data_IF_899439654245
#
_entry.id   IF_899439654245
#
_cell.length_a   1.000
_cell.length_b   1.000
_cell.length_c   1.000
_cell.angle_alpha   90.00
_cell.angle_beta   90.00
_cell.angle_gamma   90.00
#
_symmetry.space_group_name_H-M   'P 1'
#
loop_
_entity.id
_entity.type
_entity.pdbx_description
1 polymer ?
#
# COMPACT_ATOMS: atom_id res chain seq x y z
N UNK A 1 7.24 10.78 -19.87
CA UNK A 1 6.94 9.81 -19.37
C UNK A 1 5.62 10.80 -18.20
N UNK A 2 4.82 10.59 -17.83
CA UNK A 2 3.63 11.53 -17.53
C UNK A 2 3.95 11.29 -15.81
N UNK A 3 4.51 13.33 -15.32
CA UNK A 3 5.29 13.48 -14.39
C UNK A 3 4.37 12.92 -12.70
N UNK A 4 2.82 12.85 -13.10
CA UNK A 4 1.55 12.39 -12.54
C UNK A 4 1.54 10.71 -11.16
N UNK A 5 1.86 10.45 -12.84
CA UNK A 5 2.14 8.70 -12.53
C UNK A 5 3.52 8.11 -12.19
N UNK A 6 4.68 9.07 -12.49
CA UNK A 6 6.16 8.56 -11.63
C UNK A 6 5.52 9.09 -10.32
N UNK A 7 5.01 10.30 -9.76
CA UNK A 7 5.26 10.84 -8.55
C UNK A 7 3.95 9.68 -7.65
N UNK A 8 3.00 9.29 -8.42
CA UNK A 8 2.21 8.26 -7.50
C UNK A 8 2.63 7.05 -7.53
N UNK A 9 3.78 6.57 -8.16
CA UNK A 9 4.56 5.20 -8.56
C UNK A 9 5.36 5.19 -7.53
N UNK A 10 5.99 6.56 -6.97
CA UNK A 10 7.35 7.13 -6.38
C UNK A 10 6.30 6.54 -4.74
N UNK A 11 5.00 7.38 -4.88
CA UNK A 11 3.98 7.36 -3.24
C UNK A 11 3.88 6.00 -3.02
N UNK A 12 3.40 5.00 -3.66
CA UNK A 12 2.76 3.75 -3.15
C UNK A 12 4.07 3.35 -2.99
N UNK A 13 5.17 3.22 -3.48
CA UNK A 13 6.36 2.22 -3.69
C UNK A 13 6.43 2.68 -1.97
N UNK A 14 6.83 4.27 -1.29
CA UNK A 14 7.38 4.45 0.01
C UNK A 14 6.27 4.10 0.63
N UNK A 15 4.55 4.13 0.54
CA UNK A 15 3.65 3.37 1.49
C UNK A 15 4.02 2.06 1.77
N UNK A 16 4.38 1.20 0.82
CA UNK A 16 4.63 -0.05 0.90
C UNK A 16 6.19 0.10 1.98
N UNK A 17 6.69 0.72 1.69
CA UNK A 17 8.44 0.43 2.17
C UNK A 17 8.12 0.86 3.66
N UNK A 18 7.46 1.91 4.00
CA UNK A 18 7.10 2.23 5.38
C UNK A 18 5.76 1.74 5.94
N UNK A 19 5.46 0.76 5.29
CA UNK A 19 4.18 0.40 5.72
C UNK A 19 5.03 -1.31 6.43
N UNK A 20 5.62 -2.08 5.45
CA UNK A 20 6.56 -3.04 5.73
C UNK A 20 7.39 -2.86 7.33
N UNK A 21 8.43 -1.54 7.15
CA UNK A 21 9.06 -1.09 8.41
C UNK A 21 8.40 -1.17 9.46
N UNK A 22 7.82 0.04 9.34
CA UNK A 22 7.19 0.29 10.99
C UNK A 22 6.57 -0.98 11.45
N UNK A 23 5.51 -1.81 10.44
CA UNK A 23 5.16 -3.04 10.82
C UNK A 23 5.68 -3.74 11.52
N UNK A 24 7.17 -3.95 11.06
CA UNK A 24 8.16 -5.20 12.20
C UNK A 24 8.83 -4.27 13.02
N UNK A 25 8.74 -2.78 13.36
CA UNK A 25 9.29 -2.34 14.12
C UNK A 25 8.23 -2.25 15.27
N UNK A 26 7.22 -1.71 15.04
CA UNK A 26 6.30 -1.80 16.02
C UNK A 26 5.61 -2.73 16.21
N UNK A 27 4.53 -3.71 15.37
CA UNK A 27 4.13 -4.80 15.72
C UNK A 27 4.90 -5.85 16.00
N UNK A 28 5.41 -6.27 14.89
CA UNK A 28 6.25 -7.83 15.02
C UNK A 28 7.50 -8.46 15.82
N UNK A 29 8.12 -6.99 15.98
CA UNK A 29 9.09 -7.33 16.85
C UNK A 29 8.68 -7.57 18.46
N UNK A 30 7.29 -7.05 18.68
CA UNK A 30 6.99 -7.14 20.29
C UNK A 30 6.18 -8.70 20.27
N UNK A 31 5.92 -9.04 18.98
CA UNK A 31 5.08 -10.48 18.82
C UNK A 31 6.26 -11.50 18.51
N UNK A 32 7.37 -11.37 18.64
CA UNK A 32 7.81 -12.40 18.09
C UNK A 32 9.23 -13.24 19.70
N UNK A 33 8.67 -14.69 19.36
CA UNK A 33 9.48 -15.45 20.95
C UNK A 33 11.32 -15.32 19.78
N UNK A 34 11.36 -16.02 18.57
CA UNK A 34 12.48 -16.33 18.18
C UNK A 34 12.76 -16.51 16.65
N UNK A 35 13.64 -16.28 15.75
CA UNK A 35 13.60 -16.44 14.62
C UNK A 35 12.98 -15.30 13.62
N UNK A 36 12.52 -15.15 12.72
CA UNK A 36 12.21 -14.23 11.44
C UNK A 36 10.66 -13.93 11.75
N UNK A 37 9.72 -14.54 11.77
CA UNK A 37 8.33 -15.29 11.64
C UNK A 37 7.52 -15.21 12.93
N UNK A 38 6.84 -14.30 13.75
CA UNK A 38 6.25 -13.81 14.49
C UNK A 38 5.43 -14.67 15.17
N UNK A 39 5.31 -15.60 16.34
CA UNK A 39 4.69 -16.92 17.07
C UNK A 39 3.88 -16.63 18.50
N UNK A 40 3.98 -15.31 18.79
CA UNK A 40 3.44 -14.84 19.95
C UNK A 40 2.20 -13.99 19.77
N UNK A 41 1.57 -13.40 21.03
CA UNK A 41 0.01 -12.82 21.14
C UNK A 41 -0.60 -13.68 21.77
N UNK A 42 -0.34 -14.60 22.14
CA UNK A 42 -1.26 -15.06 23.59
C UNK A 42 -1.51 -13.98 24.86
N UNK A 43 -2.93 -14.35 25.06
CA UNK A 43 -3.77 -14.94 24.67
C UNK A 43 -4.55 -14.41 23.62
N UNK A 44 -4.52 -13.66 23.22
CA UNK A 44 -5.33 -12.71 21.54
C UNK A 44 -5.59 -12.89 20.59
N UNK A 45 -4.04 -13.60 20.50
CA UNK A 45 -3.86 -14.15 19.40
C UNK A 45 -2.66 -15.54 19.60
N UNK A 46 -3.86 -16.56 19.15
CA UNK A 46 -3.08 -17.95 18.54
C UNK A 46 -1.86 -17.68 17.55
N UNK A 47 -1.07 -18.41 17.50
CA UNK A 47 0.35 -18.48 17.00
C UNK A 47 -0.13 -18.36 15.45
N UNK A 48 -0.90 -19.15 15.22
CA UNK A 48 -0.84 -18.98 13.87
C UNK A 48 -1.81 -17.88 13.22
N UNK A 49 -2.57 -17.27 13.90
CA UNK A 49 -2.96 -15.80 13.86
C UNK A 49 -2.01 -14.73 13.66
N UNK A 50 -1.08 -14.76 14.84
CA UNK A 50 0.22 -13.87 14.06
C UNK A 50 0.73 -14.11 12.78
N UNK A 51 1.34 -15.31 12.47
CA UNK A 51 1.84 -15.84 11.52
C UNK A 51 0.95 -15.27 10.37
N UNK A 52 -0.49 -15.61 9.96
CA UNK A 52 -1.58 -14.81 9.04
C UNK A 52 -0.86 -13.29 8.66
N UNK A 53 -1.29 -12.72 10.67
CA UNK A 53 -1.17 -11.17 10.26
C UNK A 53 0.52 -10.77 9.51
N UNK A 54 1.14 -11.27 10.39
CA UNK A 54 2.70 -11.07 9.22
C UNK A 54 2.88 -11.10 8.14
N UNK A 55 2.48 -12.32 7.58
CA UNK A 55 2.38 -12.74 6.07
C UNK A 55 1.48 -11.27 5.60
N UNK A 56 0.17 -11.02 5.80
CA UNK A 56 -0.88 -10.53 5.02
C UNK A 56 0.16 -8.95 5.03
N UNK A 57 0.93 -8.45 6.44
CA UNK A 57 1.33 -7.31 6.65
C UNK A 57 2.21 -6.87 5.11
N UNK A 58 2.92 -7.86 4.70
CA UNK A 58 3.96 -8.24 3.74
C UNK A 58 3.37 -8.12 2.34
N UNK A 59 2.26 -9.10 2.49
CA UNK A 59 1.48 -9.68 0.82
C UNK A 59 1.06 -8.27 0.72
N UNK A 60 0.64 -7.03 1.36
CA UNK A 60 0.14 -6.23 1.29
C UNK A 60 1.05 -5.03 0.46
N UNK A 61 2.17 -4.92 1.22
CA UNK A 61 3.66 -4.12 0.63
C UNK A 61 3.88 -4.83 -0.60
N UNK A 62 4.33 -6.07 -1.00
CA UNK A 62 4.28 -6.55 -2.23
C UNK A 62 3.22 -6.15 -3.46
N UNK A 63 2.14 -6.40 -3.04
CA UNK A 63 1.14 -5.90 -3.90
C UNK A 63 1.24 -4.16 -4.29
N UNK A 64 1.91 -3.28 -3.38
CA UNK A 64 1.87 -2.16 -3.45
C UNK A 64 2.68 -1.33 -4.50
N UNK A 65 4.34 -2.65 -4.23
CA UNK A 65 5.32 -2.51 -5.05
C UNK A 65 5.06 -2.75 -6.60
N UNK A 66 3.95 -3.96 -6.76
CA UNK A 66 3.75 -4.23 -8.10
C UNK A 66 2.56 -3.13 -8.62
N UNK A 67 1.76 -2.35 -7.29
CA UNK A 67 0.57 -1.49 -8.50
C UNK A 67 1.68 -0.40 -8.19
N UNK A 68 2.99 -0.05 -7.88
CA UNK A 68 3.80 1.17 -8.29
C UNK A 68 4.70 0.67 -9.63
N UNK A 69 5.04 0.02 -9.71
CA UNK A 69 5.24 -0.65 -11.02
C UNK A 69 4.50 -0.60 -12.26
N UNK A 70 3.22 -1.09 -11.92
CA UNK A 70 2.32 -0.54 -12.85
C UNK A 70 1.90 0.90 -13.29
N UNK A 71 1.79 1.55 -12.10
CA UNK A 71 1.91 2.98 -12.43
C UNK A 71 3.10 3.29 -13.12
N UNK A 72 4.41 3.07 -13.30
CA UNK A 72 5.39 3.54 -13.94
C UNK A 72 5.26 2.82 -15.50
N UNK A 73 4.75 1.62 -15.46
CA UNK A 73 4.58 1.45 -17.01
C UNK A 73 3.99 2.00 -17.31
N UNK A 74 2.43 2.66 -17.21
CA UNK A 74 1.51 3.56 -17.62
C UNK A 74 2.17 4.95 -17.78
N UNK A 75 3.25 5.28 -16.63
CA UNK A 75 4.09 7.01 -16.94
C UNK A 75 4.23 6.61 -18.79
N UNK A 76 4.74 5.57 -19.46
CA UNK A 76 4.98 6.06 -20.46
C UNK A 76 3.90 5.75 -21.42
N UNK A 77 4.34 6.64 -22.69
CA UNK A 77 3.26 7.58 -23.76
C UNK A 77 2.01 5.45 -23.98
N UNK A 78 3.29 4.90 -24.72
CA UNK A 78 2.58 3.80 -25.56
C UNK A 78 2.07 3.04 -24.61
N UNK A 79 2.44 2.14 -23.23
CA UNK A 79 1.26 1.65 -22.42
C UNK A 79 0.40 2.53 -21.93
N UNK A 80 0.43 3.38 -21.89
CA UNK A 80 -0.73 4.75 -21.53
C UNK A 80 -1.92 4.56 -22.30
N UNK A 81 -1.35 4.97 -23.43
CA UNK A 81 -2.18 4.53 -25.36
C UNK A 81 -3.06 3.51 -25.12
N UNK A 82 -2.09 2.28 -25.12
CA UNK A 82 -2.98 0.94 -25.09
C UNK A 82 -3.97 0.26 -23.96
N UNK A 83 -3.95 1.19 -22.79
CA UNK A 83 -4.66 0.82 -22.02
C UNK A 83 -5.92 2.05 -22.10
N UNK A 84 -5.67 2.81 -22.97
CA UNK A 84 -7.11 3.87 -23.41
C UNK A 84 -7.15 4.76 -21.78
N UNK A 85 -6.22 4.97 -21.59
CA UNK A 85 -6.19 5.46 -19.91
C UNK A 85 -7.36 4.90 -18.95
N UNK A 86 -8.33 3.56 -19.30
CA UNK A 86 -9.06 3.06 -18.53
C UNK A 86 -8.75 2.37 -16.93
N UNK A 87 -6.98 2.11 -16.88
CA UNK A 87 -6.53 1.82 -15.64
C UNK A 87 -6.41 2.43 -14.37
N UNK A 88 -6.25 3.77 -14.91
CA UNK A 88 -5.78 5.12 -13.85
C UNK A 88 -6.94 4.97 -13.21
N UNK A 89 -8.40 5.32 -13.01
CA UNK A 89 -9.48 5.51 -12.53
C UNK A 89 -9.85 4.08 -11.65
N UNK A 90 -9.10 2.88 -11.78
CA UNK A 90 -9.33 1.79 -11.17
C UNK A 90 -8.74 1.58 -10.12
N UNK A 91 -6.73 1.94 -10.70
CA UNK A 91 -5.87 2.14 -9.77
C UNK A 91 -6.62 3.21 -8.30
N UNK A 92 -6.51 4.74 -8.74
CA UNK A 92 -7.31 5.49 -8.42
C UNK A 92 -8.67 5.54 -7.26
N UNK A 93 -9.48 4.69 -7.31
CA UNK A 93 -10.18 3.86 -6.46
C UNK A 93 -10.02 3.09 -6.01
N UNK A 94 -9.19 2.23 -6.16
CA UNK A 94 -8.34 1.54 -4.94
C UNK A 94 -7.69 1.98 -3.99
N UNK A 95 -6.93 3.00 -3.87
CA UNK A 95 -6.14 3.50 -3.35
C UNK A 95 -7.04 4.43 -2.52
N UNK A 96 -7.93 4.82 -2.93
CA UNK A 96 -9.16 5.84 -2.16
C UNK A 96 -9.94 5.16 -1.94
N UNK A 97 -10.53 4.13 -1.73
CA UNK A 97 -11.50 3.26 -0.65
C UNK A 97 -10.37 2.47 0.27
N UNK A 98 -9.07 2.60 -0.25
CA UNK A 98 -7.62 1.85 1.33
C UNK A 98 -7.79 3.01 1.91
N UNK A 99 -7.21 3.94 1.49
CA UNK A 99 -7.24 5.27 2.00
C UNK A 99 -8.50 5.73 3.10
N UNK A 100 -9.54 5.74 2.23
CA UNK A 100 -11.03 5.66 3.18
C UNK A 100 -11.02 4.70 4.27
N UNK A 101 -10.99 3.62 4.03
CA UNK A 101 -10.93 2.34 5.06
C UNK A 101 -9.90 2.51 6.55
N UNK A 102 -8.90 3.05 6.11
CA UNK A 102 -8.10 3.55 7.01
C UNK A 102 -7.94 4.57 8.11
N UNK A 103 -8.91 5.75 6.97
CA UNK A 103 -9.69 6.75 8.07
C UNK A 103 -10.46 6.24 8.75
N UNK A 104 -11.07 5.34 8.14
CA UNK A 104 -12.46 5.16 9.27
C UNK A 104 -12.10 4.38 10.28
N UNK A 105 -11.69 3.11 9.65
CA UNK A 105 -11.12 2.34 10.89
C UNK A 105 -10.21 3.16 12.24
N UNK A 106 -9.43 4.10 12.02
CA UNK A 106 -8.92 4.64 12.72
C UNK A 106 -9.48 6.06 13.34
N UNK A 107 -10.03 6.35 13.06
CA UNK A 107 -11.06 7.29 13.42
C UNK A 107 -9.90 8.71 13.17
N UNK A 108 -9.23 9.27 11.54
CA UNK A 108 -8.68 9.75 11.02
C UNK A 108 -6.88 9.96 11.63
N UNK A 109 -6.57 8.95 13.17
CA UNK A 109 -5.39 9.14 13.47
C UNK A 109 -4.62 8.46 13.06
N UNK A 110 -4.29 7.64 12.14
CA UNK A 110 -3.50 6.70 11.37
C UNK A 110 -3.00 7.36 9.91
N UNK A 111 -1.71 8.55 9.78
CA UNK A 111 -0.97 9.38 8.78
C UNK A 111 -1.22 8.47 7.53
N UNK A 112 -1.34 7.16 7.38
CA UNK A 112 -1.38 6.54 6.08
C UNK A 112 -2.95 6.95 5.18
N UNK A 113 -3.69 6.98 5.49
CA UNK A 113 -4.97 7.77 5.23
C UNK A 113 -4.80 8.55 4.06
N UNK A 114 -3.83 9.96 5.05
CA UNK A 114 -3.50 10.82 3.91
C UNK A 114 -2.68 10.49 2.66
N UNK A 115 -1.53 9.50 3.19
CA UNK A 115 -0.53 9.09 1.90
C UNK A 115 -1.55 8.40 0.56
N UNK A 116 -2.63 7.47 1.21
CA UNK A 116 -3.09 6.66 0.19
C UNK A 116 -4.00 7.89 -0.18
N UNK A 117 -5.06 8.80 0.00
CA UNK A 117 -6.03 9.87 -0.48
C UNK A 117 -4.90 10.12 -1.38
N UNK A 118 -3.48 10.94 -1.40
CA UNK A 118 -2.81 11.95 -1.97
C UNK A 118 -2.50 10.97 -3.02
N UNK A 119 -2.00 9.95 -3.08
CA UNK A 119 -1.34 8.98 -3.93
C UNK A 119 -3.06 8.66 -5.23
N UNK A 120 -3.96 8.64 -4.39
CA UNK A 120 -4.97 8.30 -5.33
C UNK A 120 -4.75 9.66 -6.34
N UNK A 121 -5.55 10.92 -5.48
CA UNK A 121 -5.20 12.21 -6.30
C UNK A 121 -4.26 12.29 -7.47
N UNK A 122 -3.08 11.87 -7.33
CA UNK A 122 -1.57 11.95 -8.00
C UNK A 122 -2.47 11.21 -9.43
N UNK A 123 -2.72 9.74 -9.33
CA UNK A 123 -3.39 9.37 -10.39
C UNK A 123 -4.60 9.97 -10.72
N UNK A 124 -5.12 10.24 -10.41
CA UNK A 124 -6.30 11.26 -11.16
C UNK A 124 -5.84 12.62 -11.82
N UNK A 125 -5.01 12.88 -11.21
CA UNK A 125 -4.37 14.14 -11.82
C UNK A 125 -3.73 14.20 -13.17
N UNK A 126 -2.96 12.54 -13.51
CA UNK A 126 -2.55 11.90 -14.81
C UNK A 126 -3.75 12.42 -15.86
N UNK A 127 -5.35 12.60 -15.42
CA UNK A 127 -6.54 12.41 -16.62
C UNK A 127 -6.59 13.53 -16.65
N UNK A 128 -5.80 14.46 -16.49
CA UNK A 128 -6.03 16.23 -16.65
C UNK A 128 -5.16 16.48 -17.94
#
# INVERSE_FOLDING_TARGET
MNPWLVAAAASVFLIGLVHSWLGERLVFKHLRRAGLVPDGGEPALRPYQTRILWASWHVVTALAWALAWVLLCLAQPAARAASAGTVEPIIATALAVSGGLVLLSNRGRHPAWIALLAAAALVLGSLR
#
